data_IF_952574897296
#
_entry.id   IF_952574897296
#
_cell.length_a   1.000
_cell.length_b   1.000
_cell.length_c   1.000
_cell.angle_alpha   90.00
_cell.angle_beta   90.00
_cell.angle_gamma   90.00
#
_symmetry.space_group_name_H-M   'P 1'
#
loop_
_entity.id
_entity.type
_entity.pdbx_description
1 polymer ?
#
# COMPACT_ATOMS: atom_id res chain seq x y z
N UNK A 1 -6.25 11.05 -23.21
CA UNK A 1 -7.46 11.44 -22.26
C UNK A 1 -6.66 11.23 -21.13
N UNK A 2 -6.02 12.32 -19.78
CA UNK A 2 -6.02 12.67 -18.83
C UNK A 2 -7.12 12.37 -17.51
N UNK A 3 -6.56 10.85 -16.75
CA UNK A 3 -7.62 10.85 -15.92
C UNK A 3 -7.12 11.61 -14.53
N UNK A 4 -7.81 12.52 -13.71
CA UNK A 4 -8.15 12.93 -12.63
C UNK A 4 -8.74 12.05 -11.16
N UNK A 5 -7.79 12.64 -10.31
CA UNK A 5 -8.68 12.83 -8.85
C UNK A 5 -9.57 13.91 -8.22
N UNK A 6 -10.36 13.51 -8.12
CA UNK A 6 -11.78 14.84 -7.27
C UNK A 6 -11.52 14.48 -6.25
N UNK A 7 -11.24 16.12 -5.71
CA UNK A 7 -11.35 16.50 -3.70
C UNK A 7 -13.34 16.70 -3.63
N UNK A 8 -13.56 16.11 -2.74
CA UNK A 8 -15.19 16.24 -3.07
C UNK A 8 -15.65 17.92 -2.51
N UNK A 9 -14.49 18.67 -1.99
CA UNK A 9 -15.20 19.60 -1.12
C UNK A 9 -15.02 21.16 -1.63
N UNK A 10 -13.43 21.13 -2.54
CA UNK A 10 -13.12 22.12 -3.12
C UNK A 10 -13.27 22.05 -4.84
N UNK A 11 -13.62 20.75 -5.24
CA UNK A 11 -13.44 20.23 -6.25
C UNK A 11 -11.64 20.73 -6.96
N UNK A 12 -11.06 20.71 -6.56
CA UNK A 12 -9.63 20.21 -6.72
C UNK A 12 -9.32 18.85 -7.56
N UNK A 13 -8.53 19.14 -8.60
CA UNK A 13 -8.41 17.89 -9.43
C UNK A 13 -6.64 17.23 -9.41
N UNK A 14 -6.63 16.28 -9.06
CA UNK A 14 -4.69 16.22 -9.32
C UNK A 14 -4.44 15.01 -10.55
N UNK A 15 -3.32 15.29 -11.44
CA UNK A 15 -3.10 14.47 -12.48
C UNK A 15 -2.43 13.13 -11.40
N UNK A 16 -2.30 11.97 -12.14
CA UNK A 16 -1.80 10.63 -11.85
C UNK A 16 -0.24 11.05 -11.18
N UNK A 17 0.33 11.57 -11.10
CA UNK A 17 1.20 11.75 -10.76
C UNK A 17 1.56 13.10 -9.44
N UNK A 18 -0.19 13.55 -8.90
CA UNK A 18 0.16 13.61 -8.17
C UNK A 18 -0.02 15.36 -8.02
N UNK A 19 0.70 16.02 -9.74
CA UNK A 19 0.63 17.31 -9.62
C UNK A 19 -0.76 17.78 -9.56
N UNK A 20 -1.45 19.10 -8.99
CA UNK A 20 -2.74 19.63 -8.72
C UNK A 20 -2.97 20.34 -10.47
N UNK A 21 -4.02 19.90 -10.86
CA UNK A 21 -4.14 20.20 -12.13
C UNK A 21 -5.14 21.04 -12.51
N UNK A 22 -6.35 20.93 -11.19
CA UNK A 22 -7.04 21.96 -11.50
C UNK A 22 -7.60 22.91 -10.20
N UNK A 23 -7.49 23.67 -9.41
CA UNK A 23 -7.96 24.36 -8.43
C UNK A 23 -9.34 25.96 -8.49
N UNK A 24 -10.59 25.57 -8.93
CA UNK A 24 -11.52 26.77 -9.19
C UNK A 24 -11.33 27.23 -8.22
N UNK A 25 -11.20 28.82 -8.50
CA UNK A 25 -11.59 30.15 -7.89
C UNK A 25 -10.52 30.14 -7.22
N UNK A 26 -9.23 29.70 -7.50
CA UNK A 26 -7.86 29.85 -7.40
C UNK A 26 -6.82 30.51 -8.48
N UNK A 27 -7.30 30.57 -9.64
CA UNK A 27 -7.05 30.99 -10.78
C UNK A 27 -6.90 32.64 -10.99
N UNK A 28 -7.74 33.59 -10.14
CA UNK A 28 -7.64 34.78 -9.91
C UNK A 28 -7.07 35.37 -8.54
N UNK A 29 -6.15 34.45 -7.96
CA UNK A 29 -5.52 34.54 -6.48
C UNK A 29 -4.12 35.17 -7.01
N UNK A 30 -3.40 36.07 -6.82
CA UNK A 30 -2.06 36.77 -7.16
C UNK A 30 -0.70 36.00 -6.66
N UNK A 31 -1.31 35.52 -5.22
CA UNK A 31 -0.22 34.69 -4.50
C UNK A 31 0.06 33.54 -4.64
N UNK A 32 -1.50 32.40 -5.73
CA UNK A 32 -1.37 31.05 -5.43
C UNK A 32 -0.51 30.08 -6.20
N UNK A 33 0.38 29.59 -5.93
CA UNK A 33 1.44 28.88 -6.49
C UNK A 33 0.76 27.18 -6.17
N UNK A 34 0.18 26.74 -7.38
CA UNK A 34 -0.05 25.51 -7.92
C UNK A 34 1.32 24.44 -7.46
N UNK A 35 2.34 24.39 -7.63
CA UNK A 35 3.55 23.69 -7.17
C UNK A 35 3.56 23.24 -5.95
N UNK A 36 2.86 24.60 -4.98
CA UNK A 36 3.02 24.20 -3.94
C UNK A 36 1.96 22.95 -2.82
N UNK A 37 0.92 22.69 -4.01
CA UNK A 37 -0.39 22.43 -3.39
C UNK A 37 -0.28 20.76 -3.69
N UNK A 38 0.92 19.97 -4.48
CA UNK A 38 0.95 18.55 -4.72
C UNK A 38 0.79 17.70 -3.73
N UNK A 39 0.04 16.17 -3.94
CA UNK A 39 0.00 15.13 -3.26
C UNK A 39 1.03 14.81 -2.77
N UNK A 40 1.17 14.89 -1.53
CA UNK A 40 2.58 14.01 -1.30
C UNK A 40 3.08 12.29 -1.47
N UNK A 41 4.26 12.05 -2.17
CA UNK A 41 4.69 11.38 -2.76
C UNK A 41 4.61 10.07 -1.62
N UNK A 42 4.51 9.25 -2.06
CA UNK A 42 4.56 7.90 -1.28
C UNK A 42 5.30 6.90 -1.61
N UNK A 43 6.87 6.22 -1.29
CA UNK A 43 7.39 4.82 -1.77
C UNK A 43 6.26 3.68 -2.25
N UNK A 44 6.78 3.17 -3.37
CA UNK A 44 6.34 1.73 -3.86
C UNK A 44 7.04 1.30 -4.35
N UNK A 45 6.84 -0.06 -4.24
CA UNK A 45 7.79 -1.16 -4.66
C UNK A 45 6.68 -2.34 -5.18
N UNK A 46 7.06 -2.70 -6.70
CA UNK A 46 6.39 -3.72 -7.08
C UNK A 46 7.45 -5.04 -7.22
N UNK A 47 6.86 -6.52 -6.36
CA UNK A 47 7.93 -7.41 -5.97
C UNK A 47 7.94 -8.39 -6.93
N UNK A 48 8.62 -9.35 -7.31
CA UNK A 48 8.90 -10.69 -8.19
C UNK A 48 7.08 -11.31 -8.68
N UNK A 49 6.77 -11.20 -7.42
CA UNK A 49 5.30 -12.16 -7.56
C UNK A 49 4.47 -11.05 -7.28
N UNK A 50 4.16 -9.68 -8.32
CA UNK A 50 3.23 -8.78 -8.45
C UNK A 50 2.48 -8.15 -7.30
N UNK A 51 2.79 -8.37 -5.89
CA UNK A 51 2.50 -7.72 -4.63
C UNK A 51 2.88 -5.96 -4.50
N UNK A 52 2.25 -5.22 -4.02
CA UNK A 52 2.51 -3.78 -4.25
C UNK A 52 2.65 -3.33 -2.68
N UNK A 53 4.05 -2.93 -2.57
CA UNK A 53 4.44 -2.28 -1.07
C UNK A 53 4.09 -0.69 -1.13
N UNK A 54 3.86 -0.13 -0.17
CA UNK A 54 3.92 1.16 -0.14
C UNK A 54 5.11 1.56 1.19
N UNK A 55 5.72 2.48 1.29
CA UNK A 55 6.30 2.83 2.16
C UNK A 55 5.93 4.43 2.60
N UNK A 56 5.86 4.74 3.71
CA UNK A 56 5.20 6.21 3.92
C UNK A 56 6.70 7.41 4.27
N UNK A 57 8.13 6.66 3.78
CA UNK A 57 9.13 7.58 4.79
C UNK A 57 8.73 8.87 3.71
N UNK A 58 9.05 10.05 4.42
CA UNK A 58 8.85 11.57 3.56
C UNK A 58 10.40 11.87 2.99
N UNK A 59 11.68 10.85 3.11
CA UNK A 59 12.69 11.30 2.45
C UNK A 59 12.44 11.20 0.97
N UNK A 60 13.05 11.92 0.37
CA UNK A 60 12.65 11.51 -1.43
C UNK A 60 13.66 9.92 -2.01
N UNK A 61 14.46 9.87 -1.15
CA UNK A 61 14.77 7.79 -1.13
C UNK A 61 14.53 7.41 0.25
N UNK A 62 13.91 6.39 0.68
CA UNK A 62 13.33 5.47 1.18
C UNK A 62 14.94 5.44 2.58
N UNK A 63 14.83 5.25 3.62
CA UNK A 63 15.83 5.40 4.44
C UNK A 63 16.66 4.01 4.46
N UNK A 64 15.43 2.71 4.18
CA UNK A 64 15.71 1.23 4.24
C UNK A 64 15.43 1.68 2.89
N UNK A 65 15.96 0.68 1.94
CA UNK A 65 15.64 -0.01 0.86
C UNK A 65 14.41 -1.32 0.59
N UNK A 66 14.15 -1.45 0.19
CA UNK A 66 13.21 -2.58 -0.53
C UNK A 66 13.99 -4.02 -0.42
N UNK A 67 15.68 -4.25 -1.15
CA UNK A 67 16.13 -5.15 -1.12
C UNK A 67 17.10 -4.67 0.18
N UNK A 68 17.25 -4.31 1.21
CA UNK A 68 17.79 -4.46 2.52
C UNK A 68 16.99 -4.95 3.18
N UNK A 69 15.73 -4.54 3.33
CA UNK A 69 14.71 -4.89 4.03
C UNK A 69 14.41 -6.92 3.96
N UNK A 70 14.05 -7.05 2.58
CA UNK A 70 13.17 -8.36 1.72
C UNK A 70 13.85 -8.13 0.63
N UNK A 71 15.03 -8.57 0.57
CA UNK A 71 15.74 -8.60 -0.23
C UNK A 71 16.18 -10.77 -0.54
N UNK A 72 15.32 -10.81 -1.76
CA UNK A 72 15.57 -12.79 -1.57
C UNK A 72 13.95 -12.83 -0.66
N UNK A 73 13.03 -12.80 -0.18
CA UNK A 73 11.90 -12.84 0.13
C UNK A 73 10.86 -13.92 -1.05
N UNK A 74 11.13 -12.92 -1.92
CA UNK A 74 10.16 -13.70 -3.29
C UNK A 74 11.00 -14.99 -3.73
N UNK A 75 12.48 -15.17 -3.56
CA UNK A 75 12.67 -16.06 -4.24
C UNK A 75 13.03 -17.25 -3.30
N UNK A 76 12.24 -17.16 -2.73
CA UNK A 76 12.57 -18.44 -1.39
C UNK A 76 12.00 -19.86 -2.34
N UNK A 77 12.55 -21.41 -2.59
CA UNK A 77 12.55 -22.39 -2.71
C UNK A 77 10.17 -22.50 -2.70
N UNK A 78 10.13 -22.75 -1.70
CA UNK A 78 8.96 -22.85 -1.42
C UNK A 78 7.90 -22.09 -2.16
N UNK A 79 8.00 -20.82 -2.67
CA UNK A 79 6.77 -20.03 -3.47
C UNK A 79 7.31 -19.90 -5.00
N UNK A 80 8.27 -20.65 -5.20
CA UNK A 80 8.21 -21.83 -6.95
C UNK A 80 7.24 -22.70 -7.03
N UNK A 81 6.69 -23.33 -6.00
CA UNK A 81 5.37 -24.13 -6.87
C UNK A 81 4.02 -23.37 -6.74
N UNK A 82 4.46 -21.87 -7.00
CA UNK A 82 3.07 -21.40 -6.83
C UNK A 82 2.90 -20.18 -8.19
N UNK A 83 2.70 -20.30 -9.36
CA UNK A 83 2.35 -19.55 -10.30
C UNK A 83 1.20 -17.89 -9.85
N UNK A 84 1.92 -17.12 -9.12
CA UNK A 84 0.91 -16.43 -8.38
C UNK A 84 0.26 -15.17 -9.37
N UNK A 85 0.80 -15.22 -10.93
CA UNK A 85 0.92 -14.31 -11.70
C UNK A 85 -0.37 -14.70 -12.49
N UNK A 86 -0.49 -15.57 -11.97
CA UNK A 86 -2.36 -16.45 -12.83
C UNK A 86 -3.61 -16.28 -12.01
N UNK A 87 -2.69 -15.90 -10.74
CA UNK A 87 -3.87 -15.70 -9.42
C UNK A 87 -4.90 -14.32 -10.00
N UNK A 88 -6.26 -14.93 -9.70
CA UNK A 88 -6.72 -13.56 -9.68
C UNK A 88 -7.75 -13.27 -8.50
N UNK A 89 -8.21 -12.18 -7.73
CA UNK A 89 -8.54 -11.83 -6.51
C UNK A 89 -9.93 -12.53 -6.91
N UNK A 90 -10.55 -12.88 -5.82
CA UNK A 90 -11.66 -13.40 -5.39
C UNK A 90 -12.45 -13.31 -4.37
N UNK A 91 -11.72 -13.26 -3.25
CA UNK A 91 -12.84 -12.56 -1.89
C UNK A 91 -11.74 -12.46 -0.70
N UNK A 92 -12.26 -11.42 -0.29
CA UNK A 92 -11.23 -10.15 0.93
C UNK A 92 -12.73 -10.40 2.23
N UNK A 93 -11.71 -10.92 3.12
CA UNK A 93 -12.65 -10.52 4.56
C UNK A 93 -11.65 -9.86 5.69
N UNK A 94 -12.76 -9.16 7.06
CA UNK A 94 -11.76 -7.85 7.67
C UNK A 94 -12.38 -8.74 8.65
N UNK A 95 -11.59 -8.44 10.17
CA UNK A 95 -12.01 -8.46 11.74
C UNK A 95 -11.34 -7.68 12.40
N UNK A 96 -12.22 -6.86 12.71
CA UNK A 96 -11.72 -6.14 14.03
C UNK A 96 -11.40 -6.51 15.37
N UNK A 97 -11.11 -6.40 16.51
CA UNK A 97 -10.36 -7.14 16.98
C UNK A 97 -9.27 -6.16 18.17
N UNK A 98 -9.40 -6.53 19.88
CA UNK A 98 -8.83 -5.38 20.95
C UNK A 98 -7.60 -6.43 21.23
N UNK A 99 -6.36 -6.06 20.35
CA UNK A 99 -5.15 -6.85 20.14
C UNK A 99 -3.87 -5.82 19.77
N UNK A 100 -2.80 -6.09 20.24
CA UNK A 100 -1.54 -5.56 19.72
C UNK A 100 -1.25 -6.60 18.43
N UNK A 101 -1.08 -5.58 17.66
CA UNK A 101 -0.69 -5.92 16.28
C UNK A 101 0.65 -7.38 16.38
N UNK A 102 1.25 -6.95 17.08
CA UNK A 102 2.67 -7.95 17.43
C UNK A 102 2.03 -9.18 17.96
N UNK A 103 1.25 -8.93 18.98
CA UNK A 103 0.93 -10.83 19.30
C UNK A 103 -0.27 -11.56 18.45
N UNK A 104 -0.47 -11.07 17.08
CA UNK A 104 -0.81 -11.76 15.65
C UNK A 104 0.23 -12.03 15.46
N UNK A 105 1.33 -11.20 15.15
CA UNK A 105 2.51 -12.00 14.34
C UNK A 105 3.05 -13.39 15.55
N UNK A 106 3.17 -13.20 16.43
CA UNK A 106 4.08 -13.99 17.57
C UNK A 106 3.18 -15.40 17.69
N UNK A 107 1.29 -15.21 17.66
CA UNK A 107 0.54 -16.37 17.52
C UNK A 107 0.96 -16.66 15.96
N UNK A 108 1.06 -16.40 14.97
CA UNK A 108 1.15 -17.08 13.91
C UNK A 108 2.86 -17.47 13.54
N UNK A 109 3.61 -17.18 14.26
CA UNK A 109 5.16 -17.69 14.09
C UNK A 109 4.93 -19.29 15.00
N UNK A 110 4.68 -19.16 16.14
CA UNK A 110 4.60 -19.98 17.14
C UNK A 110 3.00 -21.13 16.51
N UNK A 111 3.64 -22.42 15.90
CA UNK A 111 2.93 -23.36 15.46
C UNK A 111 3.29 -24.30 16.64
N UNK A 112 3.14 -24.16 17.58
CA UNK A 112 3.28 -25.08 18.45
C UNK A 112 1.73 -25.82 19.64
N UNK A 113 0.85 -24.57 19.40
CA UNK A 113 -0.15 -24.34 20.55
C UNK A 113 -1.45 -24.71 18.73
N UNK A 114 -1.03 -25.92 18.15
CA UNK A 114 -1.77 -26.31 17.39
C UNK A 114 -3.44 -26.82 17.95
N UNK A 115 -3.52 -26.43 18.95
CA UNK A 115 -4.70 -27.71 20.02
C UNK A 115 -6.26 -26.44 20.59
N UNK A 116 -5.66 -24.86 20.52
CA UNK A 116 -6.72 -24.49 21.59
C UNK A 116 -7.52 -23.25 20.42
N UNK A 117 -7.00 -22.76 19.24
CA UNK A 117 -7.55 -21.59 18.49
C UNK A 117 -7.95 -22.00 16.91
N UNK A 118 -8.88 -23.34 16.74
CA UNK A 118 -9.33 -22.84 15.53
C UNK A 118 -10.32 -21.88 15.13
N UNK A 119 -10.32 -20.72 15.18
CA UNK A 119 -10.65 -19.63 13.89
C UNK A 119 -11.13 -19.98 13.05
N UNK A 120 -11.68 -20.53 12.20
CA UNK A 120 -12.31 -20.56 10.63
C UNK A 120 -11.42 -21.37 9.93
N UNK A 121 -11.68 -22.53 9.95
CA UNK A 121 -11.35 -23.06 8.60
C UNK A 121 -12.94 -22.54 7.84
N UNK A 122 -13.06 -21.62 7.17
CA UNK A 122 -13.85 -21.56 6.08
C UNK A 122 -13.94 -22.89 5.12
N UNK A 123 -15.14 -23.16 5.02
CA UNK A 123 -14.81 -24.13 3.82
C UNK A 123 -15.21 -23.60 2.31
#
# INVERSE_FOLDING_TARGET
>A
MQSTLPASWYRWSYKMNGDLAKAPRFDSVPEFDKDSYKLYKVHTHIDKLGFVWVNLDAAETPTHSWEEQFGGVTEQPRLANYDLNNYKFDHTWSMEGKFNWKTLIENYNELDDAQTLRIARCG
#
